data_IF_153029890056
#
_entry.id   IF_153029890056
#
_cell.length_a   1.000
_cell.length_b   1.000
_cell.length_c   1.000
_cell.angle_alpha   90.00
_cell.angle_beta   90.00
_cell.angle_gamma   90.00
#
_symmetry.space_group_name_H-M   'P 1'
#
loop_
_entity.id
_entity.type
_entity.pdbx_description
1 polymer ?
#
# COMPACT_ATOMS: atom_id res chain seq x y z
N UNK A 1 -14.81 -10.20 6.18
CA UNK A 1 -13.90 -8.87 6.94
C UNK A 1 -13.75 -8.84 8.44
N UNK A 2 -15.20 -8.38 8.62
CA UNK A 2 -15.64 -8.34 10.03
C UNK A 2 -15.65 -9.72 10.63
N UNK A 3 -15.97 -10.80 10.00
CA UNK A 3 -15.93 -12.43 10.75
C UNK A 3 -14.46 -12.88 10.96
N UNK A 4 -13.58 -11.69 10.18
CA UNK A 4 -12.42 -12.32 10.46
C UNK A 4 -11.21 -11.89 11.70
N UNK A 5 -11.95 -10.97 12.10
CA UNK A 5 -11.44 -10.39 13.34
C UNK A 5 -12.27 -11.04 14.25
N UNK A 6 -13.54 -11.63 14.08
CA UNK A 6 -14.33 -12.62 15.17
C UNK A 6 -13.55 -14.06 15.24
N UNK A 7 -13.27 -14.41 14.59
CA UNK A 7 -12.69 -15.41 14.66
C UNK A 7 -11.06 -15.40 15.11
N UNK A 8 -10.51 -14.26 15.41
CA UNK A 8 -9.17 -13.97 15.58
C UNK A 8 -9.81 -13.49 17.41
N UNK A 9 -10.96 -13.44 17.84
CA UNK A 9 -11.26 -12.68 18.92
C UNK A 9 -10.86 -10.98 19.33
N UNK A 10 -10.53 -10.54 18.22
CA UNK A 10 -9.92 -8.96 17.89
C UNK A 10 -10.97 -8.31 17.60
N UNK A 11 -11.63 -7.54 18.75
CA UNK A 11 -12.99 -6.44 18.87
C UNK A 11 -12.16 -5.41 17.07
N UNK A 12 -13.39 -5.52 16.58
CA UNK A 12 -13.49 -4.93 14.74
C UNK A 12 -13.19 -3.08 15.38
N UNK A 13 -13.92 -2.93 16.47
CA UNK A 13 -14.15 -1.44 16.62
C UNK A 13 -12.46 -0.70 16.91
N UNK A 14 -11.54 -1.61 17.01
CA UNK A 14 -9.81 -0.73 17.55
C UNK A 14 -9.46 -1.18 16.21
N UNK A 15 -9.70 -1.73 15.59
CA UNK A 15 -8.89 -1.82 14.09
C UNK A 15 -7.97 -0.70 13.75
N UNK A 16 -8.29 0.57 13.63
CA UNK A 16 -7.47 2.04 13.42
C UNK A 16 -6.81 2.00 14.66
N UNK A 17 -6.75 1.92 15.84
CA UNK A 17 -5.72 1.89 17.05
C UNK A 17 -5.08 1.13 17.07
N UNK A 18 -5.43 -0.51 16.41
CA UNK A 18 -4.59 -1.64 16.49
C UNK A 18 -3.13 -1.31 15.56
N UNK A 19 -3.99 -0.80 14.51
CA UNK A 19 -3.27 -0.15 13.13
C UNK A 19 -1.76 0.86 13.39
N UNK A 20 -2.51 1.67 14.31
CA UNK A 20 -1.67 2.97 14.57
C UNK A 20 -0.33 2.34 15.65
N UNK A 21 -0.26 1.32 16.75
CA UNK A 21 0.20 1.17 17.11
C UNK A 21 1.01 0.66 17.16
N UNK A 22 0.71 -0.53 16.05
CA UNK A 22 1.38 -1.57 14.96
C UNK A 22 2.34 -1.03 13.90
N UNK A 23 2.14 -0.07 13.64
CA UNK A 23 2.99 1.04 12.50
C UNK A 23 4.03 1.50 13.49
N UNK A 24 4.23 1.96 14.11
CA UNK A 24 4.90 2.11 15.33
C UNK A 24 5.88 1.39 16.46
N UNK A 25 5.02 -0.08 16.16
CA UNK A 25 5.90 -0.52 17.17
C UNK A 25 6.78 -1.51 16.03
N UNK A 26 6.39 -1.60 14.93
CA UNK A 26 7.09 -2.32 13.49
C UNK A 26 8.42 -1.28 13.02
N UNK A 27 8.19 0.07 13.26
CA UNK A 27 9.10 1.03 13.04
C UNK A 27 10.83 1.13 13.82
N UNK A 28 10.11 0.72 15.21
CA UNK A 28 10.67 0.93 16.39
C UNK A 28 11.83 -0.48 16.77
N UNK A 29 10.98 -1.75 16.45
CA UNK A 29 11.67 -2.91 16.07
C UNK A 29 12.67 -2.70 14.69
N UNK A 30 13.01 -2.23 13.92
CA UNK A 30 13.17 -2.08 12.86
C UNK A 30 14.63 -1.42 12.38
N UNK A 31 14.24 -0.30 13.29
CA UNK A 31 15.29 0.29 13.71
C UNK A 31 16.67 -0.09 14.85
N UNK A 32 16.63 -1.17 15.02
CA UNK A 32 17.43 -2.16 15.69
C UNK A 32 17.75 -1.22 16.95
N UNK A 33 18.37 -1.87 17.97
CA UNK A 33 18.54 -1.75 19.50
C UNK A 33 17.63 -2.10 20.26
N UNK A 34 17.25 -1.93 21.66
CA UNK A 34 16.48 -2.36 22.26
C UNK A 34 15.09 -1.46 21.97
N UNK A 35 13.70 -1.58 21.64
CA UNK A 35 12.42 -0.88 21.94
C UNK A 35 11.49 -1.65 23.24
N UNK A 36 10.93 -0.71 23.61
CA UNK A 36 9.83 -1.26 24.10
C UNK A 36 8.09 0.28 23.45
N UNK A 37 7.16 -0.31 23.98
CA UNK A 37 6.02 0.25 23.79
C UNK A 37 4.58 0.03 24.67
N UNK A 38 4.22 1.25 25.10
CA UNK A 38 2.90 1.30 26.51
C UNK A 38 1.83 1.98 25.51
N UNK A 39 1.06 1.30 24.43
CA UNK A 39 -0.05 1.84 24.25
C UNK A 39 -1.23 1.14 24.84
N UNK A 40 -2.60 1.66 24.09
CA UNK A 40 -3.80 1.02 24.89
C UNK A 40 -3.66 -0.29 24.06
N UNK A 41 -3.70 -1.14 23.51
CA UNK A 41 -3.67 -1.81 22.57
C UNK A 41 -2.98 -3.37 22.82
N UNK A 42 -1.48 -2.52 22.58
CA UNK A 42 -0.36 -3.48 23.11
C UNK A 42 0.59 -2.65 23.65
N UNK A 43 1.27 -3.31 24.82
CA UNK A 43 2.43 -3.40 25.76
C UNK A 43 3.19 -4.10 25.41
N UNK A 44 4.60 -3.46 25.34
CA UNK A 44 5.22 -4.62 24.46
C UNK A 44 6.71 -4.53 25.78
N UNK A 45 7.30 -5.08 26.57
CA UNK A 45 8.11 -4.80 27.36
C UNK A 45 9.91 -4.55 26.46
N UNK A 46 10.74 -4.06 26.58
CA UNK A 46 11.91 -3.92 26.05
C UNK A 46 12.57 -5.42 25.40
N UNK A 47 12.77 -5.37 24.13
CA UNK A 47 12.83 -6.49 23.49
C UNK A 47 13.84 -5.80 22.28
N UNK A 48 14.34 -6.75 21.67
CA UNK A 48 15.04 -6.38 19.90
C UNK A 48 14.22 -7.58 19.16
N UNK A 49 14.79 -7.40 17.49
CA UNK A 49 15.02 -8.50 16.68
C UNK A 49 16.17 -8.25 16.13
N UNK A 50 16.37 -9.70 15.29
CA UNK A 50 18.29 -9.60 14.66
C UNK A 50 17.92 -10.71 13.79
N UNK A 51 18.07 -10.40 12.55
CA UNK A 51 18.79 -8.80 11.92
C UNK A 51 17.46 -8.12 11.91
N UNK A 52 17.61 -6.48 11.99
CA UNK A 52 17.04 -5.98 11.33
C UNK A 52 17.12 -5.40 9.41
N UNK A 53 16.21 -4.78 8.81
CA UNK A 53 16.47 -4.37 7.74
C UNK A 53 18.02 -3.64 7.43
N UNK A 54 18.19 -3.67 6.47
CA UNK A 54 19.63 -2.93 5.81
C UNK A 54 19.42 -1.37 5.92
N UNK A 55 17.63 -1.05 5.39
CA UNK A 55 17.58 -0.04 4.82
C UNK A 55 15.86 0.63 5.63
N UNK A 56 15.36 1.30 6.07
CA UNK A 56 14.54 1.59 6.12
C UNK A 56 13.26 0.81 5.07
N UNK A 57 12.32 -0.14 5.66
CA UNK A 57 11.11 -0.58 4.99
C UNK A 57 9.96 0.34 4.69
N UNK A 58 9.82 1.05 3.96
CA UNK A 58 8.35 1.62 3.14
C UNK A 58 7.41 0.90 3.96
N UNK A 59 6.55 1.96 4.46
CA UNK A 59 4.43 1.42 4.86
C UNK A 59 3.83 1.67 3.97
N UNK A 60 3.21 1.08 2.86
CA UNK A 60 1.84 1.83 2.45
C UNK A 60 0.74 1.49 3.36
N UNK A 61 -0.43 2.57 3.16
CA UNK A 61 -1.60 2.33 3.54
C UNK A 61 -2.76 2.17 2.83
N UNK A 62 -3.52 1.24 2.78
CA UNK A 62 -4.63 0.92 2.01
C UNK A 62 -6.08 1.32 2.63
N UNK A 63 -6.86 1.78 1.70
CA UNK A 63 -8.23 2.03 1.78
C UNK A 63 -8.49 3.60 1.34
N UNK A 64 -10.25 3.69 1.20
CA UNK A 64 -10.57 4.91 0.42
C UNK A 64 -11.35 5.79 1.40
N UNK A 65 -11.21 5.33 2.85
CA UNK A 65 -12.02 5.86 3.76
C UNK A 65 -11.49 6.70 3.94
N UNK A 66 -11.95 8.51 5.15
CA UNK A 66 -10.97 9.18 5.59
C UNK A 66 -10.42 9.06 6.45
N UNK A 67 -10.53 7.99 7.00
CA UNK A 67 -9.88 7.54 8.41
C UNK A 67 -8.55 6.82 7.84
N UNK A 68 -8.54 6.48 6.98
CA UNK A 68 -7.18 5.52 6.12
C UNK A 68 -6.39 6.32 5.34
N UNK A 69 -6.73 7.51 4.63
CA UNK A 69 -6.43 8.50 4.14
C UNK A 69 -5.62 9.43 5.05
N UNK A 70 -6.32 10.01 6.08
CA UNK A 70 -5.63 10.50 6.83
C UNK A 70 -4.29 9.73 7.79
N UNK A 71 -4.58 8.18 8.47
CA UNK A 71 -3.08 7.57 8.43
C UNK A 71 -2.42 7.19 7.73
N UNK A 72 -2.72 7.43 5.98
CA UNK A 72 -1.34 7.26 4.98
C UNK A 72 -0.30 8.58 5.03
N UNK A 73 -1.38 9.59 5.21
CA UNK A 73 -0.62 10.71 5.23
C UNK A 73 -0.20 11.16 6.26
N UNK A 74 -0.39 10.98 8.16
CA UNK A 74 0.02 11.30 9.31
C UNK A 74 1.68 9.82 9.21
N UNK A 75 1.14 8.77 8.69
CA UNK A 75 2.23 7.78 9.62
C UNK A 75 2.82 6.65 8.27
N UNK A 76 1.80 6.89 6.83
CA UNK A 76 2.70 5.94 5.94
C UNK A 76 3.44 6.70 5.45
N UNK A 77 4.53 5.93 4.76
CA UNK A 77 5.36 6.27 3.39
C UNK A 77 4.77 6.36 1.90
N UNK A 78 3.47 5.51 2.07
CA UNK A 78 2.75 5.63 0.71
C UNK A 78 1.17 5.51 1.15
N UNK A 79 0.32 5.14 0.07
CA UNK A 79 -0.84 5.04 -0.01
C UNK A 79 -1.16 4.47 -1.08
N UNK A 80 -1.14 3.35 -0.80
CA UNK A 80 -2.22 2.01 -1.76
C UNK A 80 -3.62 2.06 -1.99
N UNK A 81 -4.30 2.57 -3.39
CA UNK A 81 -5.41 2.09 -4.00
C UNK A 81 -5.59 0.90 -4.32
N UNK A 82 -5.97 0.26 -3.70
CA UNK A 82 -6.74 -1.63 -3.93
C UNK A 82 -7.27 -2.18 -4.60
N UNK A 83 -7.78 -1.08 -5.49
CA UNK A 83 -8.97 -1.37 -6.37
C UNK A 83 -10.35 -0.54 -6.63
N UNK A 84 -11.28 -0.89 -7.04
CA UNK A 84 -12.43 0.33 -7.06
C UNK A 84 -12.71 1.26 -8.74
N UNK A 85 -13.59 1.81 -7.95
CA UNK A 85 -14.15 2.57 -9.26
C UNK A 85 -13.08 3.86 -9.67
N UNK A 86 -12.09 3.90 -10.61
CA UNK A 86 -11.36 4.85 -11.12
C UNK A 86 -11.72 5.96 -11.40
N UNK A 87 -12.74 5.83 -11.68
CA UNK A 87 -13.17 7.89 -11.23
C UNK A 87 -13.45 8.23 -10.36
N UNK A 88 -13.25 7.60 -8.66
CA UNK A 88 -12.76 8.44 -7.82
C UNK A 88 -11.52 8.24 -7.31
N UNK A 89 -10.33 8.17 -8.29
CA UNK A 89 -8.83 8.76 -7.92
C UNK A 89 -8.49 9.86 -8.02
N UNK A 90 -9.15 10.36 -8.61
CA UNK A 90 -9.09 12.44 -8.57
C UNK A 90 -9.37 12.69 -7.28
N UNK A 91 -10.42 12.24 -7.18
CA UNK A 91 -10.89 12.97 -5.50
C UNK A 91 -10.41 12.32 -4.04
N UNK A 92 -10.10 11.16 -4.07
CA UNK A 92 -8.86 10.43 -3.51
C UNK A 92 -7.66 11.17 -3.28
N UNK A 93 -7.22 11.27 -4.15
CA UNK A 93 -5.76 11.83 -4.44
C UNK A 93 -5.93 13.38 -3.83
N UNK A 94 -6.92 14.04 -3.62
CA UNK A 94 -7.15 15.47 -3.80
C UNK A 94 -7.22 15.62 -1.96
N UNK A 95 -8.36 14.57 -1.67
CA UNK A 95 -8.50 14.52 -0.12
C UNK A 95 -6.95 14.32 0.34
N UNK A 96 -6.44 13.12 0.16
CA UNK A 96 -4.75 12.44 0.37
C UNK A 96 -3.87 13.71 0.54
N UNK A 97 -3.99 14.90 -0.28
CA UNK A 97 -3.28 15.83 -0.62
C UNK A 97 -3.41 16.86 0.62
N UNK A 98 -4.45 17.31 0.91
CA UNK A 98 -5.24 17.86 1.70
C UNK A 98 -4.72 17.60 3.31
N UNK A 99 -5.09 15.99 3.44
CA UNK A 99 -4.31 15.40 4.89
C UNK A 99 -3.12 15.59 4.90
N UNK A 100 -2.06 15.74 4.06
CA UNK A 100 -0.65 15.63 4.04
C UNK A 100 -0.27 17.02 4.54
N UNK A 101 -0.98 18.11 3.56
CA UNK A 101 -0.95 18.85 4.12
C UNK A 101 -0.77 19.65 5.30
N UNK A 102 -2.29 19.14 5.97
CA UNK A 102 -2.64 19.56 7.48
C UNK A 102 -1.73 18.53 8.32
N UNK A 103 -1.25 17.48 7.71
CA UNK A 103 -0.24 17.07 8.52
C UNK A 103 1.15 17.38 8.90
N UNK A 104 1.35 18.42 7.90
CA UNK A 104 2.92 19.21 7.50
C UNK A 104 3.79 18.00 6.64
N UNK A 105 3.19 17.10 6.55
CA UNK A 105 4.26 15.90 5.43
C UNK A 105 3.90 15.95 4.16
N UNK A 106 3.51 17.12 3.30
CA UNK A 106 3.54 17.10 1.66
C UNK A 106 4.78 17.44 0.66
N UNK A 107 5.65 17.60 1.88
CA UNK A 107 7.22 17.75 1.76
C UNK A 107 8.26 16.83 1.93
N UNK A 108 7.45 15.57 2.21
CA UNK A 108 8.14 14.15 2.54
C UNK A 108 8.28 13.54 1.28
N UNK A 109 8.99 12.28 0.73
CA UNK A 109 8.96 11.39 -0.39
C UNK A 109 7.69 10.69 0.12
N UNK A 110 6.91 10.26 -0.57
CA UNK A 110 5.90 9.52 -1.00
C UNK A 110 5.31 8.82 -1.99
N UNK A 111 4.99 7.85 -1.80
CA UNK A 111 4.42 6.87 -2.75
C UNK A 111 3.24 6.41 -3.14
N UNK A 112 2.40 7.02 -4.11
CA UNK A 112 1.02 6.24 -4.69
C UNK A 112 1.03 5.07 -5.60
N UNK A 113 0.64 3.98 -4.92
CA UNK A 113 0.31 2.42 -5.56
C UNK A 113 -0.80 2.63 -6.16
N UNK A 114 -1.49 2.25 -7.42
CA UNK A 114 -2.73 1.74 -7.67
C UNK A 114 -2.75 1.08 -8.55
N UNK A 115 -3.96 0.04 -8.44
CA UNK A 115 -4.09 -1.25 -9.01
C UNK A 115 -5.07 -0.14 -10.29
N UNK A 116 -5.26 -0.59 -11.39
CA UNK A 116 -5.83 0.13 -12.62
C UNK A 116 -5.46 -0.16 -13.88
N UNK A 117 -7.00 -0.44 -14.69
CA UNK A 117 -6.31 -1.14 -15.99
C UNK A 117 -5.42 -0.43 -17.15
N UNK A 118 -5.56 1.19 -16.59
CA UNK A 118 -5.17 1.98 -17.26
C UNK A 118 -3.02 1.97 -17.28
N UNK A 119 -2.83 1.01 -15.91
CA UNK A 119 -1.84 0.26 -16.42
C UNK A 119 -0.77 -0.44 -17.27
N UNK A 120 -1.84 -0.86 -18.09
CA UNK A 120 -1.71 -1.69 -19.22
C UNK A 120 -1.30 -1.44 -20.23
N UNK A 121 -1.21 0.38 -20.61
CA UNK A 121 -0.99 0.78 -21.88
C UNK A 121 0.26 1.76 -21.18
N UNK A 122 1.11 1.91 -22.73
CA UNK A 122 1.85 3.29 -21.82
C UNK A 122 1.53 4.69 -21.68
N UNK A 123 0.41 5.16 -22.55
CA UNK A 123 -0.26 6.51 -22.08
C UNK A 123 -1.30 6.60 -21.25
N UNK A 124 -1.43 5.36 -20.72
CA UNK A 124 -2.86 5.25 -19.56
C UNK A 124 -1.55 5.29 -18.00
N UNK A 125 -0.51 4.64 -18.36
CA UNK A 125 0.49 4.92 -17.06
C UNK A 125 1.09 6.38 -16.91
N UNK A 126 1.13 7.14 -18.30
CA UNK A 126 1.63 8.41 -18.46
C UNK A 126 0.36 8.99 -17.79
N UNK A 127 -0.97 8.80 -18.06
CA UNK A 127 -2.43 9.74 -17.61
C UNK A 127 -2.23 9.63 -15.76
N UNK A 128 -2.10 8.11 -15.47
CA UNK A 128 -1.87 7.76 -13.72
C UNK A 128 -1.02 8.56 -13.62
N UNK A 129 0.76 8.77 -13.77
CA UNK A 129 2.25 9.79 -13.75
C UNK A 129 1.40 10.74 -13.37
N UNK A 130 0.23 11.67 -14.45
CA UNK A 130 0.12 13.13 -14.33
C UNK A 130 -0.45 13.37 -13.32
N UNK A 131 -1.53 12.04 -12.54
CA UNK A 131 -1.96 12.61 -11.28
C UNK A 131 -1.45 11.98 -10.18
N UNK A 132 -0.24 12.02 -10.00
CA UNK A 132 0.96 11.79 -8.99
C UNK A 132 0.69 10.26 -8.59
N UNK A 133 0.44 9.30 -9.22
CA UNK A 133 0.30 8.21 -9.03
C UNK A 133 2.33 7.86 -9.26
N UNK A 134 3.02 6.88 -8.32
CA UNK A 134 4.13 6.99 -8.43
C UNK A 134 4.37 5.52 -8.77
N UNK A 135 3.88 4.45 -8.58
CA UNK A 135 3.64 2.94 -8.81
C UNK A 135 2.54 2.85 -9.39
N UNK A 136 2.69 1.93 -10.59
CA UNK A 136 1.17 0.85 -10.95
C UNK A 136 1.41 -0.81 -10.52
N UNK A 137 0.14 -0.97 -10.25
CA UNK A 137 0.04 -2.35 -9.97
C UNK A 137 -0.84 -3.31 -10.86
N UNK A 138 0.21 -4.17 -11.40
CA UNK A 138 -0.64 -4.99 -12.65
C UNK A 138 -0.74 -6.63 -12.28
N UNK A 139 -1.40 -6.83 -12.62
CA UNK A 139 -2.34 -8.69 -12.10
C UNK A 139 -2.62 -9.56 -13.75
N UNK A 140 -1.99 -10.37 -14.03
CA UNK A 140 -2.35 -11.13 -15.80
C UNK A 140 -3.32 -12.05 -15.46
N UNK A 141 -4.10 -11.94 -14.26
CA UNK A 141 -4.98 -13.07 -13.69
C UNK A 141 -6.43 -12.52 -13.25
N UNK A 142 -6.90 -11.47 -14.76
CA UNK A 142 -7.69 -10.48 -14.26
C UNK A 142 -9.43 -10.66 -15.39
N UNK A 143 -10.86 -11.00 -15.45
CA UNK A 143 -10.68 -10.75 -14.02
C UNK A 143 -10.80 -11.88 -12.67
N UNK A 144 -10.63 -11.82 -11.56
CA UNK A 144 -9.95 -12.65 -10.39
C UNK A 144 -11.04 -13.93 -10.34
N UNK A 145 -10.87 -14.97 -10.90
CA UNK A 145 -11.62 -16.20 -10.85
C UNK A 145 -11.29 -17.27 -9.28
N UNK A 146 -12.22 -17.27 -8.44
CA UNK A 146 -12.04 -18.21 -7.32
C UNK A 146 -11.98 -19.73 -7.74
N UNK A 147 -10.82 -20.22 -7.51
CA UNK A 147 -10.65 -21.95 -7.58
C UNK A 147 -8.61 -21.81 -8.25
N UNK A 148 -8.08 -23.05 -8.56
CA UNK A 148 -6.73 -23.18 -8.76
C UNK A 148 -6.64 -22.72 -9.86
N UNK A 149 -5.14 -22.04 -10.35
CA UNK A 149 -4.54 -21.56 -11.32
C UNK A 149 -4.26 -22.85 -11.85
N UNK A 150 -4.70 -23.05 -13.41
CA UNK A 150 -4.65 -23.75 -14.17
C UNK A 150 -3.68 -23.64 -15.30
N UNK A 151 -3.55 -22.44 -15.12
CA UNK A 151 -2.59 -21.56 -16.54
C UNK A 151 -1.17 -21.91 -16.40
N UNK A 152 -1.08 -22.29 -17.68
CA UNK A 152 0.49 -22.93 -17.72
C UNK A 152 1.67 -22.04 -17.16
N UNK A 153 2.84 -22.17 -16.80
CA UNK A 153 4.28 -21.58 -16.68
C UNK A 153 4.48 -20.86 -17.93
N UNK A 154 4.66 -20.86 -19.12
CA UNK A 154 4.59 -20.69 -20.27
C UNK A 154 4.01 -19.33 -20.48
N UNK A 155 2.70 -19.46 -20.34
CA UNK A 155 1.63 -18.91 -21.04
C UNK A 155 1.51 -17.38 -19.83
N UNK A 156 1.50 -17.67 -18.85
CA UNK A 156 2.03 -16.42 -17.70
C UNK A 156 3.60 -15.68 -18.04
N UNK A 157 4.27 -16.55 -18.24
CA UNK A 157 5.71 -16.12 -18.65
C UNK A 157 5.21 -14.94 -20.06
N UNK A 158 4.71 -15.26 -21.04
CA UNK A 158 4.48 -14.89 -22.26
C UNK A 158 3.58 -13.28 -21.96
N UNK A 159 3.10 -13.33 -21.35
CA UNK A 159 1.78 -12.33 -20.97
C UNK A 159 3.01 -11.16 -19.64
N UNK A 160 3.88 -11.49 -19.09
CA UNK A 160 4.74 -11.03 -18.46
C UNK A 160 5.64 -10.30 -19.12
N UNK A 161 6.60 -10.83 -20.37
CA UNK A 161 7.01 -10.66 -20.71
C UNK A 161 6.86 -9.42 -22.40
N UNK A 162 5.52 -9.73 -22.47
CA UNK A 162 4.67 -9.01 -23.79
C UNK A 162 4.90 -7.50 -22.66
N UNK A 163 3.92 -8.12 -21.70
CA UNK A 163 4.22 -6.24 -20.50
C UNK A 163 5.35 -5.51 -20.69
N UNK A 164 6.58 -6.25 -19.95
CA UNK A 164 7.71 -5.77 -19.81
C UNK A 164 8.30 -5.08 -21.06
N UNK A 165 8.07 -5.65 -22.46
CA UNK A 165 8.53 -4.97 -23.93
C UNK A 165 7.29 -3.85 -23.98
N UNK A 166 6.26 -3.96 -23.90
CA UNK A 166 5.42 -3.02 -24.52
C UNK A 166 4.87 -2.09 -23.82
N UNK A 167 5.13 -2.03 -22.65
CA UNK A 167 4.73 -0.77 -21.46
C UNK A 167 6.25 -0.70 -20.66
N UNK A 168 6.68 -1.32 -19.96
CA UNK A 168 8.35 -1.00 -18.88
C UNK A 168 9.42 -0.47 -19.91
N UNK A 169 9.67 -0.92 -21.18
CA UNK A 169 10.87 -0.58 -21.99
C UNK A 169 10.48 0.77 -22.79
N UNK A 170 9.46 1.24 -23.03
CA UNK A 170 8.76 2.56 -23.32
C UNK A 170 8.76 3.53 -22.50
N UNK A 171 8.42 3.12 -20.98
CA UNK A 171 8.37 4.59 -19.71
C UNK A 171 10.14 5.12 -19.54
N UNK A 172 10.99 3.84 -19.45
CA UNK A 172 12.56 4.67 -19.74
C UNK A 172 12.91 5.31 -20.84
N UNK A 173 12.27 5.88 -21.80
CA UNK A 173 12.60 7.06 -23.09
C UNK A 173 12.02 7.88 -22.51
#
# INVERSE_FOLDING_TARGET
>A
MGEDYDVLGVDWDTRGQRIDEEIAILRGLAAGGYFEHHGKIFDLPSVKIAPVPSAPIPILIGGHSDAALRRAARLGDGWLHGGGDLAELPALLARLAGHRHAAGTDGRPFEVHVISSDAYTVDGVRRLADQGVTDVIVGFRWPYHTGPDTEPLADKLTKLRRYAETVISRQAT
#
